data_IF_137006802137
#
_entry.id   IF_137006802137
#
_cell.length_a   1.000
_cell.length_b   1.000
_cell.length_c   1.000
_cell.angle_alpha   90.00
_cell.angle_beta   90.00
_cell.angle_gamma   90.00
#
_symmetry.space_group_name_H-M   'P 1'
#
loop_
_entity.id
_entity.type
_entity.pdbx_description
1 polymer ?
#
# COMPACT_ATOMS: atom_id res chain seq x y z
N UNK A 1 -32.77 -7.29 -18.04
CA UNK A 1 -31.35 -6.87 -18.05
C UNK A 1 -30.75 -7.65 -19.23
N UNK A 2 -30.26 -7.00 -20.53
CA UNK A 2 -29.38 -7.39 -21.47
C UNK A 2 -28.26 -8.53 -20.74
N UNK A 3 -27.59 -9.60 -20.80
CA UNK A 3 -26.76 -10.30 -20.98
C UNK A 3 -25.48 -9.74 -21.64
N UNK A 4 -25.44 -8.31 -22.45
CA UNK A 4 -24.52 -7.52 -22.94
C UNK A 4 -24.21 -6.48 -21.67
N UNK A 5 -25.39 -5.94 -20.88
CA UNK A 5 -24.70 -4.82 -20.15
C UNK A 5 -23.86 -5.62 -18.85
N UNK A 6 -24.51 -6.81 -18.18
CA UNK A 6 -23.77 -7.79 -17.18
C UNK A 6 -22.59 -7.87 -17.49
N UNK A 7 -22.36 -8.41 -19.16
CA UNK A 7 -20.93 -9.04 -18.96
C UNK A 7 -20.23 -7.81 -19.19
N UNK A 8 -20.57 -6.41 -19.78
CA UNK A 8 -19.81 -5.04 -19.76
C UNK A 8 -19.57 -4.49 -18.57
N UNK A 9 -19.99 -5.15 -17.32
CA UNK A 9 -20.10 -4.32 -16.33
C UNK A 9 -18.81 -5.55 -15.50
N UNK A 10 -18.82 -6.67 -15.38
CA UNK A 10 -18.45 -7.74 -14.99
C UNK A 10 -16.94 -7.27 -15.64
N UNK A 11 -16.47 -6.94 -16.82
CA UNK A 11 -15.61 -6.83 -17.51
C UNK A 11 -14.66 -5.67 -17.00
N UNK A 12 -15.63 -4.57 -16.60
CA UNK A 12 -14.76 -3.28 -15.71
C UNK A 12 -14.78 -3.48 -14.22
N UNK A 13 -15.63 -4.34 -13.74
CA UNK A 13 -15.08 -5.04 -12.41
C UNK A 13 -13.58 -5.50 -12.09
N UNK A 14 -13.36 -6.56 -13.31
CA UNK A 14 -12.45 -7.12 -13.83
C UNK A 14 -11.08 -6.54 -14.04
N UNK A 15 -11.07 -5.48 -14.47
CA UNK A 15 -10.15 -4.55 -14.78
C UNK A 15 -10.08 -3.67 -13.56
N UNK A 16 -10.77 -3.35 -12.92
CA UNK A 16 -10.55 -2.45 -11.54
C UNK A 16 -9.93 -3.62 -10.43
N UNK A 17 -9.82 -4.68 -10.34
CA UNK A 17 -9.29 -5.80 -9.73
C UNK A 17 -7.60 -5.93 -10.46
N UNK A 18 -7.83 -6.02 -11.08
CA UNK A 18 -6.70 -6.13 -11.82
C UNK A 18 -5.50 -5.15 -11.75
N UNK A 19 -6.01 -3.77 -12.27
CA UNK A 19 -5.43 -2.44 -11.90
C UNK A 19 -5.25 -2.74 -10.08
N UNK A 20 -5.84 -3.01 -9.37
CA UNK A 20 -5.50 -2.87 -8.07
C UNK A 20 -4.45 -3.88 -7.34
N UNK A 21 -4.22 -5.15 -8.23
CA UNK A 21 -3.80 -6.03 -7.91
C UNK A 21 -2.52 -5.77 -8.29
N UNK A 22 -2.31 -5.24 -9.76
CA UNK A 22 -1.15 -4.96 -10.17
C UNK A 22 -0.42 -3.60 -9.35
N UNK A 23 -0.90 -2.43 -8.64
CA UNK A 23 -0.60 -1.35 -7.96
C UNK A 23 0.00 -2.17 -6.47
N UNK A 24 -0.68 -3.11 -5.83
CA UNK A 24 0.16 -4.03 -5.10
C UNK A 24 1.16 -4.65 -5.47
N UNK A 25 1.51 -5.47 -6.67
CA UNK A 25 2.59 -5.73 -6.97
C UNK A 25 4.13 -4.88 -7.04
N UNK A 26 3.68 -3.75 -7.52
CA UNK A 26 4.22 -2.15 -8.27
C UNK A 26 4.68 -1.81 -6.80
N UNK A 27 3.90 -1.81 -5.59
CA UNK A 27 4.32 -0.77 -4.17
C UNK A 27 5.08 -2.40 -3.90
N UNK A 28 5.38 -3.54 -3.48
CA UNK A 28 5.73 -4.37 -3.30
C UNK A 28 7.45 -4.60 -3.88
N UNK A 29 7.26 -4.65 -4.91
CA UNK A 29 8.49 -4.90 -5.93
C UNK A 29 9.25 -3.57 -5.63
N UNK A 30 8.66 -2.08 -5.22
CA UNK A 30 9.67 -0.58 -5.49
C UNK A 30 9.61 -0.56 -4.47
N UNK A 31 9.32 -1.62 -3.19
CA UNK A 31 9.18 -0.89 -1.98
C UNK A 31 10.25 -0.17 -1.23
N UNK A 32 11.66 -0.66 -1.15
CA UNK A 32 12.60 0.01 -1.14
C UNK A 32 13.48 1.17 -2.02
N UNK A 33 13.05 0.79 -3.02
CA UNK A 33 13.29 2.26 -4.19
C UNK A 33 12.36 3.48 -4.15
N UNK A 34 11.34 3.20 -3.94
CA UNK A 34 10.02 4.38 -3.75
C UNK A 34 10.64 5.49 -2.72
N UNK A 35 10.32 6.67 -4.00
CA UNK A 35 10.73 8.00 -2.54
C UNK A 35 9.35 7.92 -2.14
N UNK A 36 9.02 9.08 -0.91
CA UNK A 36 7.76 9.80 -0.05
C UNK A 36 6.50 9.93 -1.37
N UNK A 37 7.02 10.33 -2.50
CA UNK A 37 6.08 10.99 -3.56
C UNK A 37 5.73 9.80 -4.62
N UNK A 38 6.46 8.91 -4.26
CA UNK A 38 6.17 7.49 -5.28
C UNK A 38 5.20 6.96 -4.20
N UNK A 39 5.31 6.97 -2.97
CA UNK A 39 3.86 6.19 -2.16
C UNK A 39 2.87 6.81 -2.24
N UNK A 40 2.72 8.51 -2.35
CA UNK A 40 1.70 9.09 -1.70
C UNK A 40 0.81 9.30 -3.41
N UNK A 41 1.53 9.34 -4.74
CA UNK A 41 1.08 8.74 -5.76
C UNK A 41 0.22 6.98 -5.79
N UNK A 42 1.34 6.18 -5.21
CA UNK A 42 0.75 4.86 -5.01
C UNK A 42 -0.75 5.03 -4.18
N UNK A 43 -0.70 5.88 -3.16
CA UNK A 43 -2.40 5.28 -2.06
C UNK A 43 -2.84 6.24 -2.84
N UNK A 44 -2.94 7.13 -3.72
CA UNK A 44 -3.94 8.22 -4.67
C UNK A 44 -4.23 7.10 -5.71
N UNK A 45 -3.34 6.48 -5.92
CA UNK A 45 -4.18 5.90 -7.32
C UNK A 45 -4.77 4.82 -6.74
N UNK A 46 -4.48 3.92 -5.80
CA UNK A 46 -5.23 3.01 -5.10
C UNK A 46 -7.11 3.51 -4.42
N UNK A 47 -6.78 4.24 -3.53
CA UNK A 47 -7.87 5.17 -3.67
C UNK A 47 -8.77 5.72 -4.41
N UNK A 48 -8.83 6.02 -5.84
CA UNK A 48 -9.31 6.31 -7.12
C UNK A 48 -9.87 4.74 -7.81
N UNK A 49 -9.04 3.35 -7.26
CA UNK A 49 -9.32 2.65 -7.74
C UNK A 49 -10.48 1.60 -6.68
N UNK A 50 -10.48 2.38 -5.39
CA UNK A 50 -11.31 1.86 -4.67
C UNK A 50 -12.76 2.68 -4.83
N UNK A 51 -12.52 3.92 -4.64
CA UNK A 51 -13.74 4.12 -5.52
C UNK A 51 -14.42 4.00 -7.02
N UNK A 52 -13.85 3.62 -7.39
CA UNK A 52 -13.86 3.24 -8.95
C UNK A 52 -15.11 1.55 -8.65
N UNK A 53 -14.53 0.85 -7.49
CA UNK A 53 -15.12 -0.56 -6.93
C UNK A 53 -15.99 -0.02 -6.26
N UNK A 54 -16.47 0.93 -5.71
CA UNK A 54 -17.46 1.10 -4.96
C UNK A 54 -18.91 1.07 -5.54
N UNK A 55 -18.63 2.21 -6.57
CA UNK A 55 -19.32 2.32 -7.62
C UNK A 55 -19.86 1.30 -8.75
N UNK A 56 -18.93 0.51 -8.95
CA UNK A 56 -19.26 -0.96 -9.71
C UNK A 56 -20.02 -1.77 -8.83
N UNK A 57 -19.61 -1.85 -7.40
CA UNK A 57 -20.74 -2.85 -6.62
C UNK A 57 -21.96 -2.41 -6.09
N UNK A 58 -21.77 -0.98 -6.21
CA UNK A 58 -23.43 -0.16 -6.34
C UNK A 58 -24.16 -1.01 -7.67
N UNK A 59 -23.73 -0.49 -8.91
CA UNK A 59 -24.35 -1.07 -9.99
C UNK A 59 -24.38 -2.26 -10.48
N UNK A 60 -23.87 -3.09 -9.59
CA UNK A 60 -23.72 -4.95 -9.71
C UNK A 60 -24.97 -5.15 -8.64
N UNK A 61 -25.18 -4.28 -7.65
CA UNK A 61 -26.35 -4.81 -6.69
C UNK A 61 -27.54 -4.31 -6.86
N UNK A 62 -27.50 -3.03 -7.97
CA UNK A 62 -28.84 -2.70 -8.44
C UNK A 62 -29.18 -3.67 -9.56
N UNK A 63 -28.01 -4.04 -10.28
CA UNK A 63 -28.46 -4.94 -11.43
C UNK A 63 -29.27 -6.42 -11.32
N UNK A 64 -28.69 -6.83 -10.04
CA UNK A 64 -28.88 -8.19 -8.91
C UNK A 64 -30.32 -8.00 -8.54
N UNK A 65 -30.86 -6.89 -8.21
CA UNK A 65 -31.93 -6.47 -7.76
C UNK A 65 -33.01 -6.45 -8.69
N UNK A 66 -32.60 -6.54 -9.86
CA UNK A 66 -33.93 -6.21 -11.07
C UNK A 66 -33.85 -7.63 -11.44
N UNK A 67 -33.50 -8.60 -11.60
CA UNK A 67 -32.96 -9.91 -12.51
C UNK A 67 -33.76 -11.25 -11.31
N UNK A 68 -34.91 -11.68 -12.46
CA UNK A 68 -35.67 -12.58 -12.12
C UNK A 68 -35.10 -13.79 -12.50
N UNK A 69 -34.26 -14.31 -13.02
CA UNK A 69 -33.34 -15.53 -13.32
C UNK A 69 -33.39 -15.93 -14.74
N UNK A 70 -31.90 -15.71 -14.83
CA UNK A 70 -31.80 -16.17 -16.29
C UNK A 70 -30.43 -16.97 -15.88
N UNK A 71 -29.95 -18.53 -16.79
CA UNK A 71 -29.41 -19.32 -16.07
C UNK A 71 -27.49 -18.70 -16.00
N UNK A 72 -27.56 -18.06 -17.17
CA UNK A 72 -26.18 -17.81 -17.96
C UNK A 72 -25.66 -16.59 -17.07
N UNK A 73 -27.05 -15.79 -16.38
CA UNK A 73 -26.10 -14.72 -15.79
C UNK A 73 -25.59 -15.48 -14.25
N UNK A 74 -26.07 -16.37 -13.82
CA UNK A 74 -25.94 -16.95 -12.50
C UNK A 74 -24.16 -17.45 -12.44
N UNK A 75 -24.16 -18.14 -13.79
CA UNK A 75 -22.43 -18.17 -13.92
C UNK A 75 -21.44 -17.33 -14.37
N UNK A 76 -21.85 -16.13 -14.88
CA UNK A 76 -21.01 -14.75 -15.39
C UNK A 76 -20.72 -14.40 -13.41
N UNK A 77 -21.73 -14.30 -12.79
CA UNK A 77 -21.83 -13.85 -11.62
C UNK A 77 -20.72 -14.69 -10.67
N UNK A 78 -20.98 -16.39 -11.01
CA UNK A 78 -19.69 -16.72 -10.26
C UNK A 78 -18.23 -16.78 -10.35
N UNK A 79 -18.12 -16.79 -12.00
CA UNK A 79 -17.08 -16.53 -12.55
C UNK A 79 -16.01 -15.47 -11.78
N UNK A 80 -16.69 -14.57 -11.96
CA UNK A 80 -16.73 -13.29 -11.26
C UNK A 80 -16.33 -13.09 -9.79
N UNK A 81 -17.04 -13.57 -9.09
CA UNK A 81 -16.72 -13.86 -7.71
C UNK A 81 -15.51 -14.54 -7.28
N UNK A 82 -15.26 -15.57 -7.96
CA UNK A 82 -14.09 -16.59 -7.71
C UNK A 82 -12.96 -15.49 -8.42
N UNK A 83 -13.00 -14.81 -9.27
CA UNK A 83 -11.73 -13.87 -9.47
C UNK A 83 -11.67 -13.11 -8.45
N UNK A 84 -13.13 -12.30 -8.14
CA UNK A 84 -12.83 -11.17 -7.02
C UNK A 84 -12.23 -11.55 -5.53
N UNK A 85 -12.61 -13.01 -5.14
CA UNK A 85 -11.57 -13.66 -4.10
C UNK A 85 -10.30 -13.98 -3.80
N UNK A 86 -10.13 -14.49 -5.42
CA UNK A 86 -8.53 -14.86 -5.84
C UNK A 86 -7.81 -13.41 -5.29
N UNK A 87 -8.29 -12.39 -6.07
CA UNK A 87 -7.41 -10.73 -6.60
C UNK A 87 -7.51 -10.77 -5.07
N UNK A 88 -8.25 -10.84 -4.08
CA UNK A 88 -9.12 -10.11 -2.83
C UNK A 88 -7.58 -10.43 -1.81
N UNK A 89 -7.67 -11.97 -1.71
CA UNK A 89 -6.83 -12.75 -1.38
C UNK A 89 -5.33 -11.92 -1.25
N UNK A 90 -5.03 -12.07 -3.05
CA UNK A 90 -3.75 -11.53 -3.31
C UNK A 90 -2.99 -10.28 -3.06
N UNK A 91 -4.04 -9.48 -3.09
CA UNK A 91 -3.71 -7.88 -2.69
C UNK A 91 -3.68 -7.85 -1.12
N UNK A 92 -4.62 -8.52 -0.57
CA UNK A 92 -3.93 -8.74 1.11
C UNK A 92 -3.09 -9.37 1.64
N UNK A 93 -2.63 -10.35 0.96
CA UNK A 93 -1.06 -10.88 0.89
C UNK A 93 -0.17 -9.90 0.76
N UNK A 94 -0.33 -9.48 -0.33
CA UNK A 94 1.08 -8.10 -1.13
C UNK A 94 1.24 -7.12 0.13
N UNK A 95 -0.25 -6.72 0.64
CA UNK A 95 -0.18 -5.72 1.68
C UNK A 95 0.33 -6.23 2.71
N UNK A 96 0.08 -6.94 3.20
CA UNK A 96 0.25 -7.43 4.68
C UNK A 96 2.23 -7.29 4.34
N UNK A 97 2.62 -8.10 3.40
CA UNK A 97 4.09 -8.22 3.25
C UNK A 97 4.80 -6.63 3.39
N UNK A 98 4.01 -5.96 2.42
CA UNK A 98 4.50 -4.32 2.36
C UNK A 98 4.78 -4.04 3.79
N UNK A 99 3.55 -3.88 4.57
CA UNK A 99 3.63 -3.53 6.04
C UNK A 99 4.74 -4.30 7.16
N UNK A 100 4.74 -5.24 6.57
CA UNK A 100 5.89 -6.33 7.48
C UNK A 100 7.16 -5.40 7.26
N UNK A 101 7.44 -5.12 6.14
CA UNK A 101 8.97 -4.69 5.41
C UNK A 101 9.17 -3.03 5.97
N UNK A 102 7.88 -2.39 6.03
CA UNK A 102 7.47 -1.49 6.94
C UNK A 102 8.37 -1.30 8.18
N UNK A 103 7.81 -2.22 8.92
CA UNK A 103 8.03 -1.84 10.17
C UNK A 103 9.15 -2.20 10.23
N UNK A 104 9.72 -3.13 10.16
CA UNK A 104 11.17 -3.81 10.53
C UNK A 104 12.19 -2.52 9.83
N UNK A 105 11.81 -1.98 8.80
CA UNK A 105 12.71 -0.67 8.09
C UNK A 105 12.39 0.46 9.56
N UNK A 106 11.15 0.47 9.88
CA UNK A 106 11.17 1.40 10.74
C UNK A 106 11.99 1.30 11.82
N UNK A 107 12.04 0.14 12.32
CA UNK A 107 12.95 -0.49 13.89
C UNK A 107 14.46 -0.50 13.38
N UNK A 108 14.91 -0.37 12.53
CA UNK A 108 16.00 -0.49 11.75
C UNK A 108 16.47 0.89 11.74
N UNK A 109 15.66 1.95 11.49
CA UNK A 109 15.73 3.48 11.28
C UNK A 109 15.56 3.95 12.67
N UNK A 110 14.87 3.85 13.34
CA UNK A 110 15.01 4.24 14.94
C UNK A 110 16.08 4.00 15.90
N UNK A 111 17.23 2.54 15.62
CA UNK A 111 18.10 2.07 16.00
C UNK A 111 19.42 3.02 15.29
N UNK A 112 19.50 3.31 14.12
CA UNK A 112 20.63 4.42 13.90
C UNK A 112 20.18 5.56 14.04
N UNK A 113 19.00 6.03 14.17
CA UNK A 113 18.92 7.24 14.85
C UNK A 113 19.38 7.60 16.28
N UNK A 114 19.36 6.36 16.81
CA UNK A 114 19.46 6.17 18.39
C UNK A 114 21.24 6.21 18.45
N UNK A 115 21.91 5.56 17.87
CA UNK A 115 23.26 5.40 17.31
C UNK A 115 24.00 7.24 17.32
N UNK A 116 22.94 7.68 16.16
CA UNK A 116 23.48 8.91 16.02
C UNK A 116 23.09 9.99 17.07
N UNK A 117 22.43 10.13 17.67
CA UNK A 117 22.33 10.62 19.34
C UNK A 117 23.24 10.34 19.73
N UNK A 118 23.60 9.21 20.12
CA UNK A 118 24.68 8.78 20.99
C UNK A 118 26.07 8.93 20.94
N UNK A 119 26.21 9.30 19.50
CA UNK A 119 27.21 9.56 18.75
C UNK A 119 27.70 11.43 18.86
N UNK A 120 26.68 11.61 18.46
CA UNK A 120 26.58 13.67 18.80
C UNK A 120 26.74 13.99 20.35
N UNK A 121 26.09 13.53 21.18
CA UNK A 121 26.67 13.54 22.78
C UNK A 121 28.04 13.09 23.02
N UNK A 122 28.37 12.12 22.64
CA UNK A 122 29.88 12.06 22.86
C UNK A 122 30.97 12.48 22.43
N UNK A 123 30.36 13.29 21.43
CA UNK A 123 31.23 14.42 20.32
C UNK A 123 31.21 15.29 20.94
N UNK A 124 30.11 16.44 21.45
CA UNK A 124 30.43 17.63 22.40
C UNK A 124 31.06 17.04 23.80
N UNK A 125 30.98 16.33 24.42
CA UNK A 125 31.41 15.81 25.92
C UNK A 125 32.87 15.52 25.44
N UNK A 126 33.38 14.97 24.13
CA UNK A 126 34.65 15.07 24.21
C UNK A 126 35.33 16.65 23.61
N UNK A 127 34.58 17.31 22.53
CA UNK A 127 34.71 19.05 22.84
C UNK A 127 35.07 19.69 23.80
N UNK A 128 34.21 19.70 24.38
CA UNK A 128 33.90 20.40 26.04
C UNK A 128 35.31 20.33 26.76
N UNK A 129 35.33 18.90 26.87
CA UNK A 129 36.38 17.92 27.55
C UNK A 129 37.46 18.63 27.13
N UNK A 130 37.76 18.96 25.85
CA UNK A 130 39.08 19.41 25.22
C UNK A 130 39.48 20.96 25.43
N UNK A 131 38.18 21.25 24.86
CA UNK A 131 38.14 23.12 25.30
C UNK A 131 38.61 23.43 27.21
N UNK A 132 38.18 22.40 27.80
CA UNK A 132 38.36 22.78 29.55
C UNK A 132 40.17 22.47 29.66
N UNK A 133 40.48 21.34 28.57
CA UNK A 133 41.94 21.41 29.31
C UNK A 133 42.53 22.42 28.29
N UNK A 134 42.41 22.31 27.48
CA UNK A 134 43.25 23.99 26.86
C UNK A 134 43.07 25.28 27.81
N UNK A 135 42.15 25.72 27.92
CA UNK A 135 41.48 26.88 28.90
C UNK A 135 42.33 26.80 30.15
N UNK A 136 42.26 25.75 31.13
CA UNK A 136 43.55 25.17 32.31
C UNK A 136 44.76 25.56 31.98
N UNK A 137 45.33 25.25 30.63
CA UNK A 137 46.55 25.31 30.04
C UNK A 137 47.12 26.69 29.65
N UNK A 138 46.09 27.43 29.35
CA UNK A 138 46.13 28.79 29.50
C UNK A 138 46.62 29.43 30.30
N UNK A 139 45.47 29.52 31.02
CA UNK A 139 46.11 30.30 32.66
C UNK A 139 46.44 30.13 33.91
N UNK A 140 47.40 28.57 33.28
CA UNK A 140 48.35 28.46 34.57
C UNK A 140 49.95 29.00 33.85
#
# INVERSE_FOLDING_TARGET
MTAADLTALLASGEELYNLLLSEAEALLRNFDTNSSEDFEQAVACRERIMTSLDDFNGRLSSLASQDSGHGDAEQLLSSFRRLQEESTKKIVELDSLVIALARERLVTLGEEMSALARGRSALHSYEGGREERHNMSRTA
#
